data_IF_340896759461
#
_entry.id   IF_340896759461
#
_cell.length_a   1.000
_cell.length_b   1.000
_cell.length_c   1.000
_cell.angle_alpha   90.00
_cell.angle_beta   90.00
_cell.angle_gamma   90.00
#
_symmetry.space_group_name_H-M   'P 1'
#
loop_
_entity.id
_entity.type
_entity.pdbx_description
1 polymer ?
#
# COMPACT_ATOMS: atom_id res chain seq x y z
N UNK A 1 23.98 -13.23 4.08
CA UNK A 1 23.69 -13.35 2.29
C UNK A 1 22.69 -12.68 1.74
N UNK A 2 22.37 -11.67 1.27
CA UNK A 2 21.58 -10.78 0.54
C UNK A 2 20.14 -11.49 -0.48
N UNK A 3 19.23 -10.65 -0.60
CA UNK A 3 18.81 -11.29 -1.89
C UNK A 3 18.92 -11.52 -3.11
N UNK A 4 19.84 -10.78 -3.67
CA UNK A 4 20.53 -10.61 -4.79
C UNK A 4 20.91 -11.80 -4.85
N UNK A 5 21.92 -12.33 -3.90
CA UNK A 5 22.67 -13.11 -3.74
C UNK A 5 22.88 -14.42 -3.96
N UNK A 6 21.28 -14.59 -2.87
CA UNK A 6 20.50 -15.70 -2.95
C UNK A 6 19.83 -16.35 -4.76
N UNK A 7 19.38 -15.18 -5.09
CA UNK A 7 19.06 -14.93 -6.87
C UNK A 7 20.05 -15.67 -7.35
N UNK A 8 21.39 -15.15 -7.35
CA UNK A 8 22.32 -15.84 -8.59
C UNK A 8 23.13 -16.50 -8.20
N UNK A 9 23.30 -17.27 -7.20
CA UNK A 9 23.40 -18.75 -6.67
C UNK A 9 22.37 -19.73 -7.29
N UNK A 10 21.42 -19.68 -7.29
CA UNK A 10 19.87 -20.36 -7.64
C UNK A 10 19.61 -20.33 -9.23
N UNK A 11 20.12 -18.95 -9.87
CA UNK A 11 20.10 -18.73 -11.25
C UNK A 11 21.31 -19.15 -12.29
N UNK A 12 22.69 -19.51 -11.62
CA UNK A 12 23.80 -19.71 -11.88
C UNK A 12 23.88 -20.76 -12.64
N UNK A 13 24.07 -20.48 -14.21
CA UNK A 13 24.38 -21.52 -15.52
C UNK A 13 23.07 -21.35 -16.03
N UNK A 14 22.01 -20.64 -15.70
CA UNK A 14 20.66 -20.94 -16.36
C UNK A 14 20.82 -19.30 -16.68
N UNK A 15 21.42 -17.82 -16.55
CA UNK A 15 21.84 -16.20 -16.82
C UNK A 15 23.37 -16.51 -16.92
N UNK A 16 23.27 -15.35 -18.13
CA UNK A 16 24.58 -14.83 -18.45
C UNK A 16 25.29 -14.17 -16.66
N UNK A 17 26.42 -13.97 -16.33
CA UNK A 17 27.21 -12.79 -15.55
C UNK A 17 26.63 -11.64 -15.70
N UNK A 18 26.63 -11.15 -17.40
CA UNK A 18 25.95 -9.82 -17.13
C UNK A 18 24.31 -9.62 -16.65
N UNK A 19 23.93 -10.88 -16.75
CA UNK A 19 22.13 -10.42 -16.48
C UNK A 19 22.54 -10.50 -14.67
N UNK A 20 23.16 -11.85 -14.39
CA UNK A 20 23.24 -11.98 -13.38
C UNK A 20 23.68 -10.69 -12.36
N UNK A 21 24.52 -10.02 -12.72
CA UNK A 21 25.20 -8.55 -12.00
C UNK A 21 23.74 -7.85 -12.33
N UNK A 22 22.79 -7.47 -12.58
CA UNK A 22 21.68 -6.86 -13.34
C UNK A 22 20.73 -7.08 -12.58
N UNK A 23 20.45 -8.64 -11.59
CA UNK A 23 19.53 -8.90 -10.50
C UNK A 23 18.95 -7.75 -9.43
N UNK A 24 17.67 -7.71 -9.39
CA UNK A 24 17.44 -6.83 -8.06
C UNK A 24 17.87 -6.85 -6.76
N UNK A 25 18.55 -5.97 -5.94
CA UNK A 25 18.58 -5.93 -4.99
C UNK A 25 17.56 -6.39 -3.69
N UNK A 26 16.30 -6.05 -4.29
CA UNK A 26 15.27 -6.10 -3.49
C UNK A 26 14.00 -6.15 -3.86
N UNK A 27 13.60 -6.40 -2.96
CA UNK A 27 11.47 -6.28 -3.61
C UNK A 27 10.69 -5.58 -2.46
N UNK A 28 9.30 -5.57 -3.41
CA UNK A 28 8.58 -5.22 -1.73
C UNK A 28 7.61 -6.35 -1.92
N UNK A 29 7.21 -5.84 -0.86
CA UNK A 29 6.04 -7.75 -0.10
C UNK A 29 5.12 -7.20 0.70
N UNK A 30 3.42 -7.56 -0.25
CA UNK A 30 2.47 -6.54 0.13
C UNK A 30 1.93 -8.03 0.35
N UNK A 31 0.95 -8.06 2.05
CA UNK A 31 0.16 -9.73 1.79
C UNK A 31 1.54 -10.75 1.81
N UNK A 32 0.77 -11.61 0.99
CA UNK A 32 1.47 -13.07 0.59
C UNK A 32 1.82 -12.72 -0.85
N UNK A 33 2.44 -11.43 -1.18
CA UNK A 33 2.74 -10.69 -2.70
C UNK A 33 4.44 -10.36 -3.15
N UNK A 34 5.07 -10.90 -3.64
CA UNK A 34 6.35 -9.93 -4.63
C UNK A 34 5.83 -9.34 -5.35
N UNK A 35 6.22 -8.13 -5.50
CA UNK A 35 6.52 -7.30 -6.88
C UNK A 35 7.64 -6.88 -6.83
N UNK A 36 8.45 -7.01 -7.81
CA UNK A 36 9.81 -6.52 -8.45
C UNK A 36 9.81 -6.01 -9.49
N UNK A 37 10.86 -5.38 -9.43
CA UNK A 37 11.06 -4.09 -10.28
C UNK A 37 12.52 -5.16 -10.72
N UNK A 38 12.46 -5.20 -12.46
CA UNK A 38 13.68 -5.47 -13.09
C UNK A 38 13.88 -4.18 -13.99
N UNK A 39 15.22 -4.54 -14.21
CA UNK A 39 15.90 -3.63 -15.73
C UNK A 39 15.64 -3.98 -16.86
N UNK A 40 15.49 -3.07 -17.80
CA UNK A 40 15.11 -3.77 -19.57
C UNK A 40 15.84 -4.84 -19.93
N UNK A 41 16.82 -5.37 -19.89
CA UNK A 41 17.48 -6.39 -20.14
C UNK A 41 16.71 -8.07 -19.45
N UNK A 42 16.36 -7.86 -18.53
CA UNK A 42 15.93 -8.82 -17.53
C UNK A 42 14.39 -9.22 -17.61
N UNK A 43 13.87 -8.32 -18.67
CA UNK A 43 12.53 -8.05 -18.87
C UNK A 43 11.92 -9.79 -19.37
N UNK A 44 12.64 -10.18 -20.37
CA UNK A 44 12.68 -11.79 -20.77
C UNK A 44 12.35 -12.58 -20.18
N UNK A 45 13.97 -12.42 -18.71
CA UNK A 45 13.94 -13.54 -17.87
C UNK A 45 12.83 -13.25 -16.59
N UNK A 46 11.65 -12.51 -16.80
CA UNK A 46 10.95 -12.07 -15.38
C UNK A 46 10.44 -13.65 -14.98
N UNK A 47 10.27 -14.59 -15.80
CA UNK A 47 9.74 -15.88 -15.57
C UNK A 47 10.20 -16.93 -14.49
N UNK A 48 11.26 -16.83 -14.65
CA UNK A 48 12.81 -17.59 -14.58
C UNK A 48 13.35 -17.18 -13.24
N UNK A 49 13.17 -16.02 -13.07
CA UNK A 49 13.48 -14.95 -11.87
C UNK A 49 12.42 -14.95 -11.01
N UNK A 50 10.98 -14.95 -11.38
CA UNK A 50 9.81 -14.73 -10.35
C UNK A 50 9.69 -16.40 -9.69
N UNK A 51 9.62 -17.50 -10.70
CA UNK A 51 9.78 -18.80 -10.26
C UNK A 51 10.72 -19.11 -8.98
N UNK A 52 12.11 -19.02 -9.50
CA UNK A 52 12.84 -19.00 -8.17
C UNK A 52 12.45 -18.11 -6.77
N UNK A 53 11.80 -16.88 -6.94
CA UNK A 53 10.89 -16.42 -6.06
C UNK A 53 10.33 -17.18 -4.67
N UNK A 54 9.12 -17.48 -6.29
CA UNK A 54 8.32 -18.42 -5.06
C UNK A 54 9.12 -19.47 -4.33
N UNK A 55 10.11 -20.26 -5.24
CA UNK A 55 10.57 -21.34 -4.13
C UNK A 55 11.09 -21.01 -2.93
N UNK A 56 11.80 -20.00 -3.22
CA UNK A 56 12.74 -19.49 -1.98
C UNK A 56 11.85 -18.40 -0.66
N UNK A 57 10.43 -18.25 -1.53
CA UNK A 57 9.24 -17.90 0.03
C UNK A 57 8.48 -18.51 -0.36
N UNK A 58 8.12 -19.42 0.95
CA UNK A 58 7.45 -20.50 0.82
C UNK A 58 5.56 -19.64 1.00
N UNK A 59 5.99 -18.63 1.68
CA UNK A 59 4.39 -18.16 2.56
C UNK A 59 4.29 -17.13 0.99
N UNK A 60 4.64 -16.81 -0.17
CA UNK A 60 4.15 -15.91 -0.95
C UNK A 60 3.69 -16.89 -2.18
N UNK A 61 2.41 -16.16 -2.28
CA UNK A 61 1.48 -16.94 -3.35
C UNK A 61 1.97 -16.92 -4.98
N UNK A 62 2.33 -15.36 -4.95
CA UNK A 62 2.17 -14.71 -6.55
C UNK A 62 3.52 -13.37 -7.06
N UNK A 63 4.03 -13.66 -7.60
CA UNK A 63 4.90 -12.69 -8.22
C UNK A 63 4.44 -11.96 -9.02
N UNK A 64 4.76 -10.33 -9.19
CA UNK A 64 4.21 -9.37 -10.48
C UNK A 64 5.67 -8.30 -10.33
N UNK A 65 5.74 -7.79 -11.56
CA UNK A 65 6.75 -6.99 -11.80
C UNK A 65 5.85 -5.33 -12.07
N UNK A 66 6.38 -4.71 -11.09
CA UNK A 66 6.10 -3.44 -11.53
C UNK A 66 7.53 -2.56 -12.48
N UNK A 67 6.57 -2.80 -13.91
CA UNK A 67 7.26 -1.82 -14.99
C UNK A 67 7.01 -0.49 -15.17
N UNK A 68 6.40 0.39 -14.18
CA UNK A 68 5.31 1.34 -14.38
C UNK A 68 6.57 2.35 -13.79
N UNK A 69 5.74 3.80 -14.11
CA UNK A 69 5.88 5.02 -12.42
C UNK A 69 5.16 5.18 -12.11
N UNK A 70 4.61 5.85 -10.86
CA UNK A 70 3.56 6.20 -10.11
C UNK A 70 3.21 7.70 -11.13
N UNK A 71 1.49 7.31 -11.19
CA UNK A 71 1.76 8.54 -12.34
C UNK A 71 -0.20 8.81 -12.00
N UNK A 72 -0.37 10.53 -12.57
CA UNK A 72 -2.09 10.46 -12.86
C UNK A 72 -2.21 11.56 -11.50
N UNK A 73 -3.38 12.04 -11.26
CA UNK A 73 -3.83 13.07 -9.81
C UNK A 73 -4.47 11.95 -9.06
N UNK A 74 -4.43 10.55 -9.31
CA UNK A 74 -4.60 9.61 -8.40
C UNK A 74 -3.72 8.82 -7.43
N UNK A 75 -2.64 9.15 -8.55
CA UNK A 75 -1.21 8.11 -8.09
C UNK A 75 -1.11 7.16 -7.85
N UNK A 76 -1.46 6.47 -9.21
CA UNK A 76 -1.86 4.69 -9.25
C UNK A 76 -0.75 4.51 -10.11
N UNK A 77 -0.26 2.89 -9.68
CA UNK A 77 0.67 2.30 -10.41
C UNK A 77 0.33 2.33 -11.92
N UNK A 78 0.67 2.63 -12.37
CA UNK A 78 1.14 2.74 -14.13
C UNK A 78 0.88 0.88 -15.16
N UNK A 79 1.71 0.43 -14.33
CA UNK A 79 2.00 -1.13 -14.70
C UNK A 79 2.83 -1.95 -14.05
N UNK A 80 1.72 -2.76 -13.02
CA UNK A 80 2.16 -4.11 -12.45
C UNK A 80 1.50 -5.01 -12.86
N UNK A 81 2.16 -5.83 -13.67
CA UNK A 81 2.18 -7.49 -14.57
C UNK A 81 2.36 -8.19 -13.54
N UNK A 82 0.86 -9.54 -13.36
CA UNK A 82 1.18 -10.49 -13.03
C UNK A 82 2.18 -11.42 -14.20
N UNK A 83 3.05 -12.35 -13.23
CA UNK A 83 3.90 -12.97 -13.52
C UNK A 83 4.05 -14.85 -13.50
N UNK A 84 3.23 -15.16 -11.96
CA UNK A 84 3.38 -16.21 -11.21
C UNK A 84 2.85 -16.54 -9.96
N UNK A 85 2.52 -17.89 -10.40
CA UNK A 85 1.78 -18.42 -8.49
C UNK A 85 -0.11 -17.90 -9.29
N UNK A 86 -0.23 -17.21 -7.88
CA UNK A 86 -2.13 -16.95 -8.16
C UNK A 86 -2.07 -15.70 -8.82
N UNK A 87 -3.16 -15.48 -9.51
CA UNK A 87 -3.26 -14.21 -10.40
C UNK A 87 -4.36 -13.74 -9.57
N UNK A 88 -3.90 -12.93 -8.56
CA UNK A 88 -4.78 -12.75 -7.41
C UNK A 88 -4.11 -11.16 -6.79
N UNK A 89 -4.74 -9.99 -8.02
CA UNK A 89 -4.20 -8.63 -7.35
C UNK A 89 -4.23 -8.03 -6.21
N UNK A 90 -5.41 -8.41 -5.51
CA UNK A 90 -5.64 -7.76 -4.32
C UNK A 90 -5.03 -8.81 -3.32
N UNK A 91 -4.46 -8.01 -2.41
CA UNK A 91 -3.73 -8.42 -1.13
C UNK A 91 -4.42 -8.06 0.18
N UNK A 92 -4.14 -8.37 0.99
CA UNK A 92 -4.02 -8.05 2.63
C UNK A 92 -3.09 -7.86 3.45
N UNK A 93 -2.24 -6.78 3.47
CA UNK A 93 -1.29 -6.49 3.83
C UNK A 93 -1.57 -6.12 5.40
N UNK A 94 -0.37 -6.62 5.82
CA UNK A 94 -0.87 -6.24 8.11
C UNK A 94 0.44 -5.54 8.11
N UNK A 95 0.06 -4.32 8.70
CA UNK A 95 0.99 -2.86 9.44
C UNK A 95 0.62 -2.67 11.02
N UNK A 96 1.62 -3.05 11.92
CA UNK A 96 1.10 -2.15 13.41
C UNK A 96 -0.25 -2.31 13.82
N UNK A 97 -0.97 -4.05 13.83
CA UNK A 97 -1.93 -4.17 13.69
C UNK A 97 -3.01 -3.60 12.93
N UNK A 98 -3.15 -2.78 11.97
CA UNK A 98 -3.67 -2.68 10.85
C UNK A 98 -3.68 -3.65 9.68
N UNK A 99 -4.75 -3.75 9.34
CA UNK A 99 -4.54 -5.24 8.07
C UNK A 99 -5.59 -4.28 6.60
N UNK A 100 -4.83 -3.40 5.91
CA UNK A 100 -4.99 -2.58 4.46
C UNK A 100 -5.56 -3.78 3.48
N UNK A 101 -6.53 -3.36 3.33
CA UNK A 101 -7.09 -4.41 1.38
C UNK A 101 -6.77 -4.07 0.56
N UNK A 102 -6.66 -3.94 -0.45
CA UNK A 102 -6.63 -3.50 -1.65
C UNK A 102 -6.04 -4.34 -3.00
N UNK A 103 -6.30 -3.86 -3.83
CA UNK A 103 -5.79 -4.29 -5.83
C UNK A 103 -4.65 -3.29 -5.81
N UNK A 104 -2.72 -3.91 -5.62
CA UNK A 104 -2.46 -3.77 -6.11
C UNK A 104 -1.62 -3.49 -7.34
N UNK A 105 -2.56 -3.55 -8.11
CA UNK A 105 -2.55 -2.98 -9.57
C UNK A 105 -3.45 -1.83 -9.92
N UNK A 106 -4.03 -1.49 -8.92
CA UNK A 106 -4.88 0.02 -8.82
C UNK A 106 -4.23 1.18 -7.64
N UNK A 107 -4.16 0.56 -6.74
CA UNK A 107 -3.92 1.49 -5.24
C UNK A 107 -2.24 1.08 -5.18
N UNK A 108 -1.60 2.83 -4.85
CA UNK A 108 -0.21 2.70 -4.84
C UNK A 108 0.42 2.20 -2.98
N UNK A 109 0.89 1.78 -2.45
CA UNK A 109 1.10 1.23 -0.88
C UNK A 109 2.53 1.30 -0.92
N UNK A 110 3.06 2.67 -0.55
CA UNK A 110 4.21 3.00 0.55
C UNK A 110 4.95 2.48 1.14
N UNK A 111 5.89 1.50 0.84
CA UNK A 111 6.58 1.30 2.41
C UNK A 111 7.62 2.14 2.90
N UNK A 112 7.91 3.30 2.31
CA UNK A 112 8.68 4.38 3.17
C UNK A 112 7.95 4.88 4.19
N UNK A 113 6.28 5.15 4.09
CA UNK A 113 5.48 5.31 4.90
C UNK A 113 5.34 4.51 6.36
N UNK A 114 5.77 3.75 6.40
CA UNK A 114 5.81 2.57 7.64
C UNK A 114 6.20 3.15 8.58
N UNK A 115 6.85 4.21 8.95
CA UNK A 115 7.46 4.96 10.00
C UNK A 115 6.59 5.56 10.24
N UNK A 116 6.25 6.14 9.10
CA UNK A 116 5.39 7.93 9.29
C UNK A 116 3.88 7.43 10.12
N UNK A 117 3.28 6.13 9.50
CA UNK A 117 1.69 5.79 9.89
C UNK A 117 1.64 5.14 11.34
N UNK A 118 3.01 5.21 11.62
CA UNK A 118 2.75 4.92 12.91
C UNK A 118 3.42 5.95 13.88
N UNK A 119 4.52 7.13 13.55
CA UNK A 119 4.45 7.78 14.18
C UNK A 119 3.59 9.07 14.62
N UNK A 120 2.34 9.12 13.57
CA UNK A 120 1.75 10.04 13.36
C UNK A 120 0.09 9.74 14.80
N UNK A 121 0.32 8.14 15.13
CA UNK A 121 -0.51 7.79 15.93
C UNK A 121 -0.01 8.38 17.31
N UNK A 122 1.29 9.14 18.04
CA UNK A 122 2.47 9.23 18.99
C UNK A 122 1.62 10.67 18.96
N UNK A 123 1.52 11.51 18.24
CA UNK A 123 1.30 13.00 17.94
C UNK A 123 -0.53 13.63 18.71
N UNK A 124 -1.73 12.28 18.38
CA UNK A 124 -2.78 12.87 18.25
C UNK A 124 -2.75 12.24 19.69
N UNK A 125 -4.23 13.23 20.23
CA UNK A 125 -4.19 13.48 21.43
C UNK A 125 -6.00 12.66 21.88
N UNK A 126 -5.98 12.04 22.58
CA UNK A 126 -7.51 11.17 23.10
C UNK A 126 -8.26 12.49 22.84
N UNK A 127 -9.60 12.30 22.25
CA UNK A 127 -10.91 12.71 21.77
C UNK A 127 -10.76 14.01 20.76
N UNK A 128 -9.52 13.61 20.28
CA UNK A 128 -9.38 14.33 19.21
C UNK A 128 -10.49 14.50 17.88
N UNK A 129 -11.12 15.60 17.00
CA UNK A 129 -11.65 15.64 16.11
C UNK A 129 -10.96 15.93 15.08
N UNK A 130 -10.50 14.75 13.93
CA UNK A 130 -9.40 14.55 12.93
C UNK A 130 -10.28 14.54 11.30
N UNK A 131 -9.81 15.64 10.66
CA UNK A 131 -10.36 15.90 9.46
C UNK A 131 -8.99 15.10 8.37
N UNK A 132 -9.11 14.45 7.95
CA UNK A 132 -8.01 13.34 6.89
C UNK A 132 -8.08 13.46 5.82
N UNK A 133 -8.27 14.90 5.02
CA UNK A 133 -8.42 15.40 3.62
C UNK A 133 -7.58 14.60 2.29
N UNK A 134 -6.69 13.21 2.50
CA UNK A 134 -6.38 12.64 1.38
C UNK A 134 -6.24 11.27 2.20
N UNK A 135 -7.52 10.59 2.37
CA UNK A 135 -7.73 8.99 3.57
C UNK A 135 -6.89 7.99 2.35
N UNK A 136 -7.37 8.50 1.31
CA UNK A 136 -6.60 7.01 0.46
C UNK A 136 -7.42 5.50 0.76
N UNK A 137 -6.91 4.64 1.09
CA UNK A 137 -7.75 3.65 1.38
C UNK A 137 -7.77 3.24 3.24
N UNK A 138 -7.10 4.45 3.44
CA UNK A 138 -6.91 4.68 4.89
C UNK A 138 -5.80 4.88 5.84
N UNK A 139 -4.98 5.40 4.72
CA UNK A 139 -3.42 5.50 5.54
C UNK A 139 -2.92 5.79 6.80
N UNK A 140 -2.94 6.68 7.26
CA UNK A 140 -3.25 7.91 8.62
C UNK A 140 -4.55 7.73 9.33
N UNK A 141 -5.49 7.38 8.68
CA UNK A 141 -6.86 7.13 9.32
C UNK A 141 -6.90 5.77 10.23
N UNK A 142 -6.54 4.68 9.63
CA UNK A 142 -7.15 3.59 10.41
C UNK A 142 -5.73 3.61 11.42
N UNK A 143 -4.51 3.45 11.56
CA UNK A 143 -3.97 3.30 12.39
C UNK A 143 -4.01 4.36 13.46
N UNK A 144 -4.52 5.52 13.39
CA UNK A 144 -5.06 6.61 14.51
C UNK A 144 -6.04 6.03 14.87
N UNK A 145 -7.64 5.78 14.72
CA UNK A 145 -8.19 5.09 14.94
C UNK A 145 -8.33 3.54 15.78
N UNK A 146 -7.07 3.36 15.53
CA UNK A 146 -7.03 2.09 16.46
C UNK A 146 -6.18 2.86 17.76
N UNK A 147 -4.98 2.93 17.47
CA UNK A 147 -4.34 3.28 18.54
C UNK A 147 -4.10 4.47 19.33
N UNK A 148 -4.67 5.90 18.91
CA UNK A 148 -4.88 6.78 19.52
C UNK A 148 -5.87 7.46 20.12
N UNK A 149 -6.98 6.85 20.07
CA UNK A 149 -8.40 6.90 20.87
C UNK A 149 -9.17 8.69 20.62
N UNK A 150 -9.36 8.96 18.94
CA UNK A 150 -9.81 9.85 18.82
C UNK A 150 -11.17 9.72 18.90
N UNK A 151 -12.11 11.02 19.08
CA UNK A 151 -13.56 11.38 19.33
C UNK A 151 -14.06 10.09 17.98
N UNK A 152 -13.66 11.40 16.98
CA UNK A 152 -14.05 11.43 15.17
C UNK A 152 -12.72 11.45 14.45
N UNK A 153 -12.90 10.48 13.20
CA UNK A 153 -12.13 11.07 11.96
C UNK A 153 -12.86 10.88 10.72
N UNK A 154 -12.83 11.97 10.56
CA UNK A 154 -13.27 12.43 9.01
C UNK A 154 -12.64 11.86 7.86
N UNK A 155 -12.71 11.05 7.10
CA UNK A 155 -11.98 10.58 6.09
C UNK A 155 -12.30 11.05 4.93
N UNK A 156 -11.61 11.67 4.12
CA UNK A 156 -12.27 12.14 3.12
C UNK A 156 -11.39 11.39 1.52
N UNK A 157 -11.88 10.91 0.44
CA UNK A 157 -10.81 10.61 -0.41
C UNK A 157 -11.95 10.82 -1.40
N UNK A 158 -11.18 10.95 -2.86
CA UNK A 158 -11.89 11.70 -3.92
C UNK A 158 -12.00 10.63 -4.82
N UNK A 159 -11.05 9.62 -5.17
CA UNK A 159 -10.89 8.28 -5.82
C UNK A 159 -11.60 7.49 -5.35
N UNK A 160 -12.44 7.04 -6.24
CA UNK A 160 -14.05 5.60 -6.20
C UNK A 160 -13.59 4.59 -5.90
N UNK A 161 -12.08 4.44 -6.13
CA UNK A 161 -11.39 2.69 -5.88
C UNK A 161 -10.84 2.68 -4.27
N UNK A 162 -10.79 3.95 -4.51
CA UNK A 162 -9.56 3.92 -2.89
C UNK A 162 -10.70 4.12 -1.79
N UNK A 163 -11.64 4.87 -2.43
CA UNK A 163 -12.44 5.16 -1.11
C UNK A 163 -13.61 3.71 -0.70
N UNK A 164 -13.76 2.82 -1.86
CA UNK A 164 -14.39 1.72 -1.74
C UNK A 164 -13.40 0.46 -0.77
N UNK A 165 -12.05 0.82 -0.83
CA UNK A 165 -11.03 0.28 0.07
C UNK A 165 -11.20 0.88 1.14
N UNK A 166 -11.11 1.88 1.27
CA UNK A 166 -11.42 2.59 2.63
C UNK A 166 -12.49 2.24 3.55
N UNK A 167 -13.75 2.04 3.00
CA UNK A 167 -14.71 1.54 3.42
C UNK A 167 -14.60 0.31 3.86
N UNK A 168 -13.86 -0.76 2.85
CA UNK A 168 -13.90 -1.92 3.54
C UNK A 168 -12.74 -2.28 5.07
N UNK A 169 -11.69 -1.41 4.52
CA UNK A 169 -10.30 -1.40 5.50
C UNK A 169 -11.20 -0.82 6.86
N UNK A 170 -11.78 0.36 6.91
CA UNK A 170 -12.61 0.42 8.76
C UNK A 170 -13.12 -0.76 9.29
N UNK A 171 -14.13 -1.36 8.16
CA UNK A 171 -15.00 -2.93 8.80
C UNK A 171 -13.79 -3.01 8.55
N UNK A 172 -12.70 -3.85 8.03
CA UNK A 172 -11.69 -5.59 8.47
C UNK A 172 -11.10 -5.03 9.75
N UNK A 173 -10.97 -3.26 10.16
CA UNK A 173 -10.24 -3.13 11.33
C UNK A 173 -10.99 -2.82 12.81
N UNK A 174 -12.17 -2.92 12.46
CA UNK A 174 -13.78 -2.67 13.24
C UNK A 174 -13.11 -1.45 13.98
N UNK A 175 -13.18 -0.07 13.05
CA UNK A 175 -12.99 1.15 13.29
C UNK A 175 -14.41 2.37 12.54
N UNK A 176 -15.54 1.49 12.49
CA UNK A 176 -16.60 2.46 12.09
C UNK A 176 -17.58 3.26 13.15
N UNK A 177 -17.13 2.94 14.27
CA UNK A 177 -17.44 4.28 15.39
C UNK A 177 -16.54 4.87 15.11
N UNK A 178 -15.88 4.92 15.08
CA UNK A 178 -14.31 5.97 14.43
C UNK A 178 -14.09 6.94 13.50
N UNK A 179 -14.06 6.36 12.40
CA UNK A 179 -13.80 6.54 11.22
C UNK A 179 -15.35 6.72 10.17
N UNK A 180 -15.29 8.10 10.28
CA UNK A 180 -16.31 8.66 8.88
C UNK A 180 -15.51 8.91 7.56
N UNK A 181 -15.92 7.43 6.69
CA UNK A 181 -15.21 7.96 5.02
C UNK A 181 -16.24 8.61 4.74
N UNK A 182 -16.12 9.42 3.89
CA UNK A 182 -16.67 10.48 2.64
C UNK A 182 -16.06 10.34 1.71
N UNK A 183 -16.71 10.39 0.39
CA UNK A 183 -16.53 10.16 -1.27
C UNK A 183 -16.36 11.81 -1.56
N UNK A 184 -15.81 12.43 -1.89
CA UNK A 184 -15.59 13.55 -2.32
C UNK A 184 -14.51 14.64 -2.22
N UNK A 185 -14.44 15.65 -3.54
CA UNK A 185 -13.41 16.59 -3.37
C UNK A 185 -13.08 17.41 -2.13
N UNK A 186 -11.96 17.23 -1.35
CA UNK A 186 -11.59 17.18 -0.05
C UNK A 186 -11.61 19.06 0.25
N UNK A 187 -11.77 20.00 -1.11
CA UNK A 187 -11.76 21.66 -0.74
C UNK A 187 -13.68 21.56 -0.64
N UNK A 188 -14.22 20.57 -1.19
CA UNK A 188 -15.76 20.80 -0.64
C UNK A 188 -16.54 20.21 0.18
N UNK A 189 -15.56 19.09 0.55
CA UNK A 189 -15.87 18.56 1.66
C UNK A 189 -15.57 19.19 3.12
N UNK A 190 -14.72 19.99 3.10
CA UNK A 190 -14.14 20.72 4.57
C UNK A 190 -14.99 21.48 4.95
N UNK A 191 -15.29 22.26 3.60
CA UNK A 191 -16.72 23.57 3.85
C UNK A 191 -18.06 22.55 4.18
N UNK A 192 -18.39 21.71 3.32
CA UNK A 192 -19.80 21.24 4.29
C UNK A 192 -19.50 20.22 6.02
N UNK A 193 -18.06 19.93 5.97
CA UNK A 193 -17.88 19.90 7.88
C UNK A 193 -17.94 21.46 8.51
N UNK A 194 -17.43 22.12 7.88
CA UNK A 194 -17.68 22.81 8.47
C UNK A 194 -18.78 23.68 8.76
N UNK A 195 -19.81 24.27 7.93
CA UNK A 195 -20.90 24.57 7.90
C UNK A 195 -22.04 23.68 8.97
N UNK A 196 -21.55 22.65 9.21
CA UNK A 196 -22.36 21.63 10.16
C UNK A 196 -22.04 21.53 11.17
N UNK A 197 -20.81 22.52 11.84
CA UNK A 197 -20.32 22.65 12.92
C UNK A 197 -19.20 22.12 13.44
N UNK A 198 -18.64 21.37 11.94
CA UNK A 198 -17.63 20.28 12.79
C UNK A 198 -16.05 21.62 13.21
N UNK A 199 -15.52 20.98 13.79
CA UNK A 199 -13.91 21.55 13.96
C UNK A 199 -12.90 20.96 14.34
N UNK A 200 -11.97 20.56 13.17
CA UNK A 200 -11.28 19.54 13.70
C UNK A 200 -10.18 20.55 14.41
N UNK A 201 -9.55 19.45 15.59
CA UNK A 201 -8.05 19.66 16.40
C UNK A 201 -7.02 19.40 15.27
N UNK A 202 -7.66 18.61 14.58
CA UNK A 202 -5.95 18.15 13.76
C UNK A 202 -6.28 17.47 12.18
N UNK A 203 -5.46 18.09 11.51
CA UNK A 203 -6.26 18.16 10.06
C UNK A 203 -4.64 16.84 9.35
N UNK A 204 -5.02 16.32 8.33
CA UNK A 204 -3.83 15.11 8.01
C UNK A 204 -4.28 15.62 6.75
N UNK A 205 -2.96 15.95 5.94
CA UNK A 205 -2.89 16.26 4.19
C UNK A 205 -1.37 15.33 3.70
N UNK A 206 -1.65 14.23 3.70
CA UNK A 206 -0.38 13.17 3.64
C UNK A 206 -0.78 12.64 2.35
#
# INVERSE_FOLDING_TARGET
MGFKDKLKQELKGKLTEEELSLLPRGFQTLGNVIILKLKPKLINMKKIISEVCLTMFPKINSVFINLGKIAGTFREPEKIEFVTGENIPIVKHKEHGITYKFDITKIMFSKGNLKERKFITTLVKREETIVDMFAGIGYFSLPIGKHSQPEKIYSIEFNAVSYKYLVENIKINHLEQKIIPIKGDCKEEVLKLSKFGIRADRVIMG
#
